data_IF_287227260548
#
_entry.id   IF_287227260548
#
_cell.length_a   1.000
_cell.length_b   1.000
_cell.length_c   1.000
_cell.angle_alpha   90.00
_cell.angle_beta   90.00
_cell.angle_gamma   90.00
#
_symmetry.space_group_name_H-M   'P 1'
#
loop_
_entity.id
_entity.type
_entity.pdbx_description
1 polymer ?
#
# COMPACT_ATOMS: atom_id res chain seq x y z
N UNK A 1 5.50 -3.75 -0.79
CA UNK A 1 4.22 -4.04 -0.16
C UNK A 1 3.18 -3.49 -0.73
N UNK A 2 1.92 -3.76 -0.20
CA UNK A 2 0.53 -3.23 -0.98
C UNK A 2 -0.29 -2.44 -0.46
N UNK A 3 -1.05 -1.98 -0.51
CA UNK A 3 -2.03 -0.67 -0.15
C UNK A 3 -3.87 -0.97 -0.73
N UNK A 4 -4.32 -0.43 0.32
CA UNK A 4 -5.80 -0.96 0.08
C UNK A 4 -6.45 0.38 -1.19
N UNK A 5 -6.93 -0.06 -2.47
CA UNK A 5 -7.41 0.60 -3.29
C UNK A 5 -8.65 0.83 -3.21
N UNK A 6 -9.57 -0.59 -2.94
CA UNK A 6 -10.91 -0.45 -2.81
C UNK A 6 -11.08 -1.65 -1.66
N UNK A 7 -12.38 -1.33 -1.15
CA UNK A 7 -13.36 -2.10 -0.18
C UNK A 7 -14.49 -1.83 -1.12
N UNK A 8 -14.90 -3.62 -0.37
CA UNK A 8 -16.45 -3.96 -1.38
C UNK A 8 -17.08 -4.60 0.23
N UNK A 9 -17.98 -5.25 0.03
CA UNK A 9 -18.83 -5.96 1.12
C UNK A 9 -17.95 -7.23 1.59
N UNK A 10 -17.69 -7.93 0.42
CA UNK A 10 -17.33 -9.35 0.35
C UNK A 10 -15.74 -9.11 0.49
N UNK A 11 -15.04 -8.42 -0.20
CA UNK A 11 -13.73 -8.21 -0.59
C UNK A 11 -12.77 -6.70 -0.87
N UNK A 12 -11.83 -6.86 -0.54
CA UNK A 12 -10.79 -6.11 -0.74
C UNK A 12 -9.71 -6.06 -2.01
N UNK A 13 -9.54 -4.89 -2.76
CA UNK A 13 -8.92 -4.77 -3.44
C UNK A 13 -7.67 -4.42 -2.92
N UNK A 14 -6.58 -4.95 -3.29
CA UNK A 14 -5.44 -4.70 -3.09
C UNK A 14 -4.17 -3.96 -4.21
N UNK A 15 -3.21 -3.09 -4.00
CA UNK A 15 -2.16 -2.48 -4.91
C UNK A 15 -1.20 -2.30 -4.37
N UNK A 16 -0.39 -3.19 -5.48
CA UNK A 16 1.41 -2.84 -5.01
C UNK A 16 1.38 -0.82 -4.65
N UNK A 17 1.94 -0.86 -3.91
CA UNK A 17 2.24 0.70 -3.13
C UNK A 17 3.09 1.69 -4.11
N UNK A 18 3.77 1.29 -4.80
CA UNK A 18 4.10 1.79 -6.04
C UNK A 18 2.97 2.20 -7.31
N UNK A 19 1.96 1.90 -7.42
CA UNK A 19 0.83 1.76 -8.37
C UNK A 19 0.56 3.20 -8.01
N UNK A 20 0.69 4.24 -7.29
CA UNK A 20 0.58 5.46 -7.39
C UNK A 20 2.10 6.08 -7.77
N UNK A 21 3.05 5.84 -8.57
CA UNK A 21 4.14 6.43 -9.01
C UNK A 21 3.85 6.44 -10.16
N UNK A 22 4.20 7.40 -11.01
CA UNK A 22 3.78 8.51 -12.05
C UNK A 22 5.06 7.65 -12.76
N UNK A 23 6.35 7.96 -12.72
CA UNK A 23 7.18 7.00 -12.98
C UNK A 23 7.27 5.88 -13.72
N UNK A 24 6.86 5.06 -12.29
CA UNK A 24 7.26 3.24 -12.56
C UNK A 24 5.64 2.87 -11.99
N UNK A 25 4.48 2.92 -12.18
CA UNK A 25 3.64 2.22 -12.26
C UNK A 25 3.65 1.26 -11.58
N UNK A 26 3.68 0.13 -10.58
CA UNK A 26 3.29 -0.91 -10.65
C UNK A 26 2.07 -1.85 -10.97
N UNK A 27 2.11 -2.87 -11.49
CA UNK A 27 0.70 -3.17 -12.05
C UNK A 27 0.18 -4.22 -11.12
N UNK A 28 1.29 -5.03 -10.28
CA UNK A 28 0.43 -6.19 -9.13
C UNK A 28 -0.44 -5.70 -8.55
N UNK A 29 -1.08 -6.47 -8.20
CA UNK A 29 -2.37 -6.79 -7.63
C UNK A 29 -3.05 -7.50 -6.91
N UNK A 30 -3.45 -7.54 -5.61
CA UNK A 30 -4.46 -8.68 -5.24
C UNK A 30 -5.80 -8.35 -4.39
N UNK A 31 -6.48 -9.84 -4.36
CA UNK A 31 -7.72 -9.47 -3.80
C UNK A 31 -7.48 -10.30 -2.29
N UNK A 32 -8.43 -9.53 -1.37
CA UNK A 32 -8.72 -10.74 0.27
C UNK A 32 -10.24 -10.76 0.21
N UNK A 33 -10.73 -11.80 -0.08
CA UNK A 33 -12.33 -12.22 0.41
C UNK A 33 -12.29 -12.57 1.83
N UNK A 34 -13.60 -11.48 2.40
CA UNK A 34 -14.05 -11.86 3.90
C UNK A 34 -14.62 -13.09 4.25
N UNK A 35 -15.06 -14.09 3.59
CA UNK A 35 -15.96 -15.29 3.22
C UNK A 35 -14.76 -16.46 3.19
N UNK A 36 -13.60 -15.96 2.42
CA UNK A 36 -12.64 -17.00 2.85
C UNK A 36 -11.53 -16.91 3.87
N UNK A 37 -11.44 -16.90 5.20
CA UNK A 37 -11.06 -17.24 6.12
C UNK A 37 -9.20 -16.97 5.55
N UNK A 38 -8.46 -17.56 4.77
CA UNK A 38 -7.40 -17.25 4.53
C UNK A 38 -7.07 -17.12 3.09
N UNK A 39 -7.92 -16.51 2.04
CA UNK A 39 -8.01 -16.30 0.78
C UNK A 39 -7.45 -15.54 0.24
N UNK A 40 -6.21 -15.61 -0.18
CA UNK A 40 -5.94 -14.35 -0.90
C UNK A 40 -5.59 -15.01 -2.58
N UNK A 41 -6.42 -13.99 -3.41
CA UNK A 41 -6.43 -14.15 -4.78
C UNK A 41 -5.14 -13.19 -5.16
N UNK A 42 -3.77 -13.44 -5.72
CA UNK A 42 -3.31 -12.88 -6.15
C UNK A 42 -3.33 -12.75 -8.02
N UNK A 43 -3.25 -11.25 -8.17
CA UNK A 43 -3.38 -11.48 -9.80
C UNK A 43 -2.64 -12.35 -10.48
N UNK A 44 -1.91 -11.95 -11.70
CA UNK A 44 -0.72 -12.63 -12.56
C UNK A 44 0.15 -11.79 -12.41
N UNK A 45 0.11 -10.37 -11.95
CA UNK A 45 0.99 -9.51 -12.32
C UNK A 45 1.66 -9.16 -11.51
N UNK A 46 3.12 -9.89 -12.12
CA UNK A 46 4.17 -9.59 -10.66
C UNK A 46 4.45 -8.14 -11.12
N UNK A 47 5.49 -8.15 -9.78
CA UNK A 47 6.17 -6.73 -9.34
C UNK A 47 7.18 -6.35 -10.67
N UNK A 48 7.29 -4.95 -11.27
CA UNK A 48 8.18 -4.68 -11.83
C UNK A 48 9.33 -3.62 -11.33
N UNK A 49 9.53 -3.83 -9.92
CA UNK A 49 10.35 -3.06 -9.25
C UNK A 49 11.24 -4.44 -7.88
N UNK A 50 12.06 -3.96 -7.40
CA UNK A 50 12.68 -4.75 -6.55
C UNK A 50 11.48 -4.53 -5.00
N UNK A 51 12.34 -5.45 -4.20
CA UNK A 51 10.91 -5.93 -2.75
C UNK A 51 12.10 -4.32 -2.33
N UNK A 52 13.06 -4.35 -1.77
CA UNK A 52 13.84 -3.35 -1.01
C UNK A 52 13.83 -2.21 -1.62
N UNK A 53 12.85 -1.65 -2.75
CA UNK A 53 12.53 -0.69 -3.29
C UNK A 53 11.40 0.14 -2.13
N UNK A 54 11.29 -0.73 -1.13
CA UNK A 54 9.97 0.10 -0.12
C UNK A 54 11.28 0.55 0.70
N UNK A 55 11.36 1.77 0.66
CA UNK A 55 11.70 2.90 2.26
C UNK A 55 10.27 2.90 2.66
N UNK A 56 9.23 2.94 3.92
CA UNK A 56 8.78 2.86 4.30
C UNK A 56 9.20 4.79 4.37
N UNK A 57 7.80 5.84 4.52
CA UNK A 57 8.35 7.15 4.29
C UNK A 57 8.20 6.97 5.93
N UNK A 58 9.73 7.62 6.61
CA UNK A 58 9.03 7.73 7.99
C UNK A 58 8.11 8.86 8.24
N UNK A 59 7.18 8.68 8.72
CA UNK A 59 6.13 9.93 9.31
C UNK A 59 7.36 10.40 9.60
N UNK A 60 7.08 11.46 9.15
CA UNK A 60 7.62 12.69 9.67
C UNK A 60 6.86 12.96 11.03
N UNK A 61 7.17 12.62 12.00
CA UNK A 61 6.40 13.60 13.72
C UNK A 61 6.56 14.95 13.55
N UNK A 62 5.29 15.47 13.27
CA UNK A 62 5.19 16.48 13.33
C UNK A 62 5.67 17.08 14.74
N UNK A 63 6.65 17.51 14.94
CA UNK A 63 7.55 18.16 15.99
C UNK A 63 6.43 19.07 16.71
N UNK A 64 5.40 19.43 17.22
CA UNK A 64 4.74 20.13 17.95
C UNK A 64 5.72 21.32 18.17
N UNK A 65 5.61 22.32 17.69
CA UNK A 65 6.91 23.70 17.96
C UNK A 65 6.85 24.01 19.36
N UNK A 66 7.67 24.02 19.71
CA UNK A 66 8.31 24.25 20.83
C UNK A 66 7.49 25.96 20.81
N UNK A 67 6.93 26.46 21.28
CA UNK A 67 6.86 28.13 21.67
C UNK A 67 7.15 28.66 22.76
N UNK A 68 8.45 28.81 23.14
CA UNK A 68 8.82 30.02 24.16
C UNK A 68 7.87 31.55 24.11
N UNK A 69 8.27 32.16 24.95
CA UNK A 69 8.04 33.76 25.15
C UNK A 69 6.37 33.86 26.02
N UNK A 70 6.69 33.97 27.01
CA UNK A 70 6.77 35.35 28.07
C UNK A 70 7.48 35.47 29.10
#
# INVERSE_FOLDING_TARGET
MYSVERKYRNSINWVCSKNSNSVLRCPARCVTNRESVNGIKLSHRRHNHPADSFKPHKRCRKRHGNRNSK
#
